data_IF_858473739806
#
_entry.id   IF_858473739806
#
_cell.length_a   1.000
_cell.length_b   1.000
_cell.length_c   1.000
_cell.angle_alpha   90.00
_cell.angle_beta   90.00
_cell.angle_gamma   90.00
#
_symmetry.space_group_name_H-M   'P 1'
#
loop_
_entity.id
_entity.type
_entity.pdbx_description
1 polymer ?
#
# COMPACT_ATOMS: atom_id res chain seq x y z
N UNK A 1 -14.22 -6.30 30.64
CA UNK A 1 -13.31 -6.21 30.60
C UNK A 1 -12.69 -5.83 30.08
N UNK A 2 -12.73 -5.06 29.84
CA UNK A 2 -12.39 -4.94 28.75
C UNK A 2 -11.48 -4.99 28.86
N UNK A 3 -10.97 -5.22 29.07
CA UNK A 3 -10.38 -5.13 28.51
C UNK A 3 -9.77 -4.41 28.14
N UNK A 4 -9.75 -4.23 28.82
CA UNK A 4 -9.28 -3.83 28.19
C UNK A 4 -8.67 -3.04 27.39
N UNK A 5 -8.32 -3.39 27.22
CA UNK A 5 -7.77 -3.42 25.93
C UNK A 5 -7.53 -2.52 25.76
N UNK A 6 -6.59 -1.54 26.25
CA UNK A 6 -5.83 -0.32 25.82
C UNK A 6 -5.14 -0.58 25.14
N UNK A 7 -5.17 -0.63 23.85
CA UNK A 7 -4.31 -0.14 23.11
C UNK A 7 -3.98 1.07 23.62
N UNK A 8 -2.42 1.29 23.89
CA UNK A 8 -1.94 2.34 24.16
C UNK A 8 -2.24 2.84 23.11
N UNK A 9 -2.81 3.58 22.53
CA UNK A 9 -3.41 4.59 21.76
C UNK A 9 -2.47 5.40 20.84
N UNK A 10 -1.15 4.79 20.33
CA UNK A 10 -0.77 5.58 19.70
C UNK A 10 -1.00 5.38 18.47
N UNK A 11 -1.50 6.18 17.68
CA UNK A 11 -1.84 6.44 16.40
C UNK A 11 -0.51 6.21 15.28
N UNK A 12 -0.31 5.55 14.31
CA UNK A 12 0.48 6.09 13.27
C UNK A 12 -0.32 6.38 11.91
N UNK A 13 1.11 6.94 11.70
CA UNK A 13 0.78 7.03 9.91
C UNK A 13 1.52 6.84 9.11
N UNK A 14 0.74 5.70 8.22
CA UNK A 14 2.02 4.87 7.21
C UNK A 14 1.94 5.33 5.84
N UNK A 15 2.53 4.99 4.98
CA UNK A 15 1.95 4.75 3.73
C UNK A 15 2.48 3.41 3.55
N UNK A 16 1.10 3.01 1.98
CA UNK A 16 1.93 1.75 1.05
C UNK A 16 1.33 2.34 0.10
N UNK A 17 2.48 1.58 -0.92
CA UNK A 17 2.56 1.53 -2.39
C UNK A 17 2.45 0.13 -2.68
N UNK A 18 1.39 -0.17 -3.31
CA UNK A 18 1.15 -1.76 -3.98
C UNK A 18 1.22 -1.72 -5.72
N UNK A 19 1.44 -2.83 -6.21
CA UNK A 19 2.02 -2.92 -7.55
C UNK A 19 0.83 -4.28 -8.18
N UNK A 20 0.01 -3.92 -9.25
CA UNK A 20 -0.99 -4.97 -9.64
C UNK A 20 -0.08 -5.37 -10.88
N UNK A 21 -0.74 -6.35 -11.19
CA UNK A 21 -0.25 -6.63 -12.92
C UNK A 21 -0.52 -6.00 -13.69
N UNK A 22 0.34 -5.47 -15.32
CA UNK A 22 -0.49 -4.17 -15.85
C UNK A 22 -1.33 -4.89 -16.56
N UNK A 23 -1.78 -6.32 -16.68
CA UNK A 23 -3.00 -6.53 -17.81
C UNK A 23 -4.14 -6.78 -16.58
N UNK A 24 -4.34 -6.53 -15.59
CA UNK A 24 -5.23 -6.82 -14.21
C UNK A 24 -7.23 -6.03 -14.99
N UNK A 25 -7.86 -6.71 -14.72
CA UNK A 25 -9.01 -6.47 -15.08
C UNK A 25 -9.53 -5.29 -14.36
N UNK A 26 -10.22 -3.93 -14.29
CA UNK A 26 -11.03 -3.39 -13.88
C UNK A 26 -11.74 -3.83 -12.31
N UNK A 27 -12.45 -4.53 -12.63
CA UNK A 27 -13.27 -5.23 -11.17
C UNK A 27 -12.06 -5.98 -10.64
N UNK A 28 -10.99 -6.72 -11.09
CA UNK A 28 -9.90 -6.92 -10.02
C UNK A 28 -9.09 -5.86 -9.33
N UNK A 29 -8.93 -4.83 -9.65
CA UNK A 29 -8.47 -3.55 -9.33
C UNK A 29 -9.20 -3.23 -8.64
N UNK A 30 -10.51 -3.02 -8.70
CA UNK A 30 -11.47 -2.21 -8.30
C UNK A 30 -11.49 -3.09 -6.30
N UNK A 31 -11.37 -4.56 -7.08
CA UNK A 31 -11.74 -5.49 -5.96
C UNK A 31 -10.17 -5.12 -4.32
N UNK A 32 -9.63 -4.91 -5.30
CA UNK A 32 -8.03 -4.82 -4.45
C UNK A 32 -8.49 -3.54 -3.70
N UNK A 33 -8.51 -2.35 -4.40
CA UNK A 33 -9.10 -1.22 -3.99
C UNK A 33 -9.89 -1.03 -2.64
N UNK A 34 -11.24 -1.92 -3.01
CA UNK A 34 -11.98 -1.84 -1.66
C UNK A 34 -11.60 -2.73 -0.61
N UNK A 35 -10.91 -3.94 -0.98
CA UNK A 35 -10.65 -4.48 0.33
C UNK A 35 -9.07 -3.74 0.93
N UNK A 36 -8.34 -2.49 0.58
CA UNK A 36 -7.78 -2.37 1.29
C UNK A 36 -8.40 -1.01 2.42
N UNK A 37 -9.55 -0.46 1.69
CA UNK A 37 -10.74 0.65 2.37
C UNK A 37 -11.47 -0.21 3.59
N UNK A 38 -11.62 -1.62 3.02
CA UNK A 38 -12.29 -2.06 3.84
C UNK A 38 -11.64 -2.56 5.44
N UNK A 39 -10.53 -2.84 4.94
CA UNK A 39 -9.59 -3.38 6.05
C UNK A 39 -9.13 -1.97 7.11
N UNK A 40 -8.82 -0.88 6.61
CA UNK A 40 -8.51 0.42 7.57
C UNK A 40 -9.59 0.57 8.24
N UNK A 41 -11.61 0.64 7.38
CA UNK A 41 -12.56 0.94 8.45
C UNK A 41 -12.53 -0.63 9.29
N UNK A 42 -12.14 -1.67 9.40
CA UNK A 42 -12.63 -2.54 10.20
C UNK A 42 -11.68 -2.30 11.49
N UNK A 43 -10.55 -1.81 11.26
CA UNK A 43 -9.78 -1.67 11.92
C UNK A 43 -9.74 -0.49 12.75
N UNK A 44 -10.55 0.63 12.63
CA UNK A 44 -10.77 1.77 13.07
C UNK A 44 -9.81 2.58 12.72
N UNK A 45 -9.10 2.04 11.64
CA UNK A 45 -8.04 3.78 11.41
C UNK A 45 -8.81 4.36 10.55
N UNK A 46 -7.80 5.31 10.14
CA UNK A 46 -8.49 6.63 9.36
C UNK A 46 -7.92 6.40 8.06
N UNK A 47 -8.39 6.53 6.87
CA UNK A 47 -7.85 6.49 5.23
C UNK A 47 -7.81 7.92 4.82
N UNK A 48 -6.49 8.66 4.59
CA UNK A 48 -6.15 9.68 4.55
C UNK A 48 -6.19 10.06 2.86
N UNK A 49 -5.77 8.98 2.22
CA UNK A 49 -5.21 9.23 0.97
C UNK A 49 -5.51 7.92 0.02
N UNK A 50 -6.00 8.19 -0.88
CA UNK A 50 -6.15 6.33 -1.80
C UNK A 50 -5.74 6.60 -3.31
N UNK A 51 -4.84 6.36 -4.15
CA UNK A 51 -4.93 7.49 -5.43
C UNK A 51 -4.07 6.23 -6.34
N UNK A 52 -4.53 5.93 -7.84
CA UNK A 52 -4.01 5.02 -8.74
C UNK A 52 -2.72 6.18 -9.75
N UNK A 53 -1.61 5.58 -9.48
CA UNK A 53 -0.65 6.29 -9.90
C UNK A 53 -0.41 6.03 -11.59
N UNK A 54 -0.91 4.89 -11.99
CA UNK A 54 -1.36 4.56 -13.59
C UNK A 54 -0.56 3.13 -13.53
N UNK A 55 -0.35 2.99 -14.66
CA UNK A 55 0.30 1.88 -15.22
C UNK A 55 1.76 2.46 -15.64
N UNK A 56 2.93 1.92 -15.08
CA UNK A 56 4.46 2.42 -15.08
C UNK A 56 4.87 0.70 -15.80
N UNK A 57 6.42 0.99 -16.63
CA UNK A 57 7.12 -0.05 -16.98
C UNK A 57 8.19 -0.45 -15.80
N UNK A 58 7.93 -1.44 -15.45
CA UNK A 58 9.19 -2.00 -14.20
C UNK A 58 10.37 -1.64 -14.85
N UNK A 59 11.28 -1.48 -13.43
CA UNK A 59 12.40 -1.79 -13.93
C UNK A 59 12.90 -3.09 -14.26
N UNK A 60 12.90 -3.85 -13.79
CA UNK A 60 12.45 -4.97 -14.27
C UNK A 60 11.61 -6.13 -14.13
N UNK A 61 11.55 -7.43 -14.80
CA UNK A 61 10.00 -7.86 -14.62
C UNK A 61 9.77 -8.90 -13.16
N UNK A 62 8.95 -8.36 -12.63
CA UNK A 62 7.98 -9.23 -11.16
C UNK A 62 7.15 -10.37 -11.59
N UNK A 63 7.99 -11.19 -11.36
CA UNK A 63 6.61 -12.30 -11.87
C UNK A 63 6.30 -12.31 -13.35
N UNK A 64 7.14 -12.41 -14.15
CA UNK A 64 7.29 -11.99 -15.45
C UNK A 64 6.17 -10.83 -16.06
N UNK A 65 6.12 -10.29 -15.34
CA UNK A 65 5.52 -8.39 -15.56
C UNK A 65 6.34 -7.72 -16.45
N UNK A 66 6.15 -6.65 -17.19
CA UNK A 66 7.13 -6.06 -17.48
C UNK A 66 6.38 -4.88 -17.27
N UNK A 67 5.06 -4.83 -16.77
CA UNK A 67 4.48 -3.40 -16.50
C UNK A 67 3.22 -3.71 -15.34
N UNK A 68 3.40 -2.51 -14.66
CA UNK A 68 2.61 -2.43 -13.01
C UNK A 68 1.55 -1.30 -13.12
N UNK A 69 0.58 -1.59 -12.51
CA UNK A 69 0.21 -0.51 -12.04
C UNK A 69 0.08 -0.25 -10.50
N UNK A 70 0.01 1.09 -10.17
CA UNK A 70 0.79 1.67 -8.84
C UNK A 70 -0.39 2.21 -8.50
N UNK A 71 -0.36 1.92 -6.78
CA UNK A 71 -1.60 2.35 -6.06
C UNK A 71 -1.02 2.64 -4.83
N UNK A 72 -1.05 4.15 -4.44
CA UNK A 72 -0.89 4.65 -3.53
C UNK A 72 -2.14 4.75 -2.25
N UNK A 73 -1.55 4.39 -0.88
CA UNK A 73 -2.62 4.48 0.31
C UNK A 73 -1.76 5.12 1.01
N UNK A 74 -1.93 6.33 1.98
CA UNK A 74 -2.24 7.00 3.19
C UNK A 74 -2.85 6.93 4.19
N UNK A 75 -2.75 6.77 5.42
CA UNK A 75 -3.67 5.81 6.55
C UNK A 75 -3.26 5.96 7.44
N UNK A 76 -4.14 6.21 8.76
CA UNK A 76 -3.73 6.06 10.10
C UNK A 76 -3.99 4.83 10.91
N UNK A 77 -3.42 4.60 11.80
CA UNK A 77 -3.95 3.49 12.77
C UNK A 77 -2.92 3.21 13.77
N UNK A 78 -2.99 1.48 13.71
CA UNK A 78 -2.46 0.80 15.01
C UNK A 78 -1.47 0.11 14.36
N UNK A 79 -0.14 -0.71 14.86
CA UNK A 79 0.30 -1.24 14.52
C UNK A 79 -0.23 -2.94 13.77
N UNK A 80 -0.94 -3.07 14.61
CA UNK A 80 -1.49 -4.74 13.53
C UNK A 80 -2.07 -4.35 12.42
N UNK A 81 -2.65 -3.21 12.16
CA UNK A 81 -3.26 -2.48 11.01
C UNK A 81 -2.45 -3.30 9.56
N UNK A 82 -0.84 -2.92 9.65
CA UNK A 82 -0.17 -2.98 8.74
C UNK A 82 0.18 -4.52 8.34
N UNK A 83 0.24 -5.14 9.85
CA UNK A 83 0.36 -6.07 9.52
C UNK A 83 -0.80 -7.13 8.62
N UNK A 84 -2.49 -6.46 8.98
CA UNK A 84 -3.09 -7.34 8.03
C UNK A 84 -3.08 -7.05 6.39
N UNK A 85 -2.90 -5.70 6.55
CA UNK A 85 -2.92 -4.97 5.06
C UNK A 85 -2.18 -5.83 4.54
N UNK A 86 -0.55 -5.92 4.98
CA UNK A 86 0.43 -6.76 3.98
C UNK A 86 -0.21 -7.98 3.77
N UNK A 87 -0.64 -9.00 4.90
CA UNK A 87 -0.56 -10.09 4.37
C UNK A 87 -2.16 -10.48 3.10
N UNK A 88 -2.97 -9.19 3.09
CA UNK A 88 -3.87 -9.59 2.70
C UNK A 88 -3.80 -8.96 0.81
N UNK A 89 -2.16 -8.24 0.99
CA UNK A 89 -1.35 -8.01 -0.25
C UNK A 89 -0.65 -9.03 -0.88
N UNK A 90 -0.25 -9.97 0.23
CA UNK A 90 0.35 -11.28 -0.16
C UNK A 90 -0.55 -11.93 -0.88
N UNK A 91 -1.80 -12.50 0.01
CA UNK A 91 -2.95 -13.43 -0.66
C UNK A 91 -3.51 -12.78 -1.75
N UNK A 92 -3.53 -11.79 -2.19
CA UNK A 92 -4.54 -10.82 -3.32
C UNK A 92 -3.39 -11.94 -4.68
N UNK A 93 -3.80 -12.34 -5.49
CA UNK A 93 -3.52 -12.48 -6.88
C UNK A 93 -2.83 -11.78 -7.81
N UNK A 94 -3.53 -10.56 -7.93
CA UNK A 94 -3.18 -9.37 -8.93
C UNK A 94 -1.85 -8.52 -8.26
N UNK A 95 -1.95 -8.68 -6.88
CA UNK A 95 -0.69 -7.88 -6.37
C UNK A 95 0.65 -8.35 -6.20
N UNK A 96 1.49 -7.85 -7.19
CA UNK A 96 2.89 -8.40 -7.29
C UNK A 96 3.93 -7.79 -6.57
N UNK A 97 3.93 -6.40 -6.23
CA UNK A 97 4.57 -6.15 -5.06
C UNK A 97 4.01 -5.43 -4.23
N UNK A 98 4.29 -5.15 -2.76
CA UNK A 98 4.02 -3.89 -1.97
C UNK A 98 4.91 -3.40 -1.13
N UNK A 99 4.88 -2.11 -0.62
CA UNK A 99 5.91 -1.67 0.43
C UNK A 99 5.17 -0.86 1.68
N UNK A 100 5.17 -0.73 2.52
CA UNK A 100 5.09 0.19 3.80
C UNK A 100 5.78 0.89 4.24
N UNK A 101 5.46 1.80 4.59
CA UNK A 101 7.00 2.81 5.07
C UNK A 101 5.82 3.68 6.28
N UNK A 102 6.22 3.82 7.48
CA UNK A 102 5.74 4.40 8.79
C UNK A 102 6.52 6.01 8.64
N UNK A 103 5.43 6.74 8.51
CA UNK A 103 5.72 8.10 8.44
C UNK A 103 5.68 8.68 9.84
N UNK A 104 5.25 8.24 10.17
CA UNK A 104 5.10 8.91 11.87
C UNK A 104 4.67 8.18 12.90
N UNK A 105 4.86 8.60 13.95
CA UNK A 105 4.10 7.90 15.58
C UNK A 105 3.54 9.00 16.39
N UNK A 106 2.05 8.27 16.80
CA UNK A 106 1.58 9.47 17.97
C UNK A 106 1.44 10.70 17.53
N UNK A 107 0.67 10.49 16.11
CA UNK A 107 0.18 11.70 15.46
C UNK A 107 -1.12 12.02 15.78
N UNK A 108 -1.69 13.32 15.24
CA UNK A 108 -2.68 13.80 15.85
C UNK A 108 -3.70 13.82 14.31
N UNK A 109 -4.85 12.66 14.75
CA UNK A 109 -5.87 12.35 13.90
C UNK A 109 -6.24 13.21 12.75
N UNK A 110 -6.99 14.58 13.48
CA UNK A 110 -7.80 15.30 12.77
C UNK A 110 -6.37 16.40 12.23
N UNK A 111 -5.02 16.41 12.45
CA UNK A 111 -3.73 17.45 11.61
C UNK A 111 -3.77 16.84 10.61
N UNK A 112 -3.68 15.09 11.14
CA UNK A 112 -3.22 14.70 9.92
C UNK A 112 -4.83 14.81 8.72
N UNK A 113 -5.30 15.01 9.16
CA UNK A 113 -6.91 14.86 8.01
C UNK A 113 -6.91 16.17 7.03
N UNK A 114 -6.47 16.96 8.29
CA UNK A 114 -6.12 18.48 7.02
C UNK A 114 -4.95 18.58 6.62
N UNK A 115 -3.95 18.13 6.61
CA UNK A 115 -2.88 18.25 6.07
C UNK A 115 -3.39 17.25 4.69
N UNK A 116 -3.77 15.99 5.11
CA UNK A 116 -4.30 15.13 3.62
C UNK A 116 -5.04 16.08 2.53
N UNK A 117 -6.50 16.58 3.23
CA UNK A 117 -7.22 17.04 2.65
C UNK A 117 -6.61 18.53 1.88
N UNK A 118 -5.44 19.50 2.16
CA UNK A 118 -4.71 20.14 1.94
C UNK A 118 -3.49 19.80 0.54
N UNK A 119 -3.39 18.87 0.92
CA UNK A 119 -1.95 18.10 -0.26
C UNK A 119 -2.94 17.48 -1.11
N UNK A 120 -2.55 17.82 -2.44
CA UNK A 120 -3.46 17.17 -3.81
C UNK A 120 -2.88 15.93 -3.95
N UNK A 121 -2.70 15.20 -4.65
CA UNK A 121 -1.88 14.35 -5.57
C UNK A 121 -0.48 13.96 -4.97
N UNK A 122 -0.35 12.90 -4.44
CA UNK A 122 1.37 12.97 -4.20
C UNK A 122 1.89 11.68 -5.36
N UNK A 123 0.89 11.50 -6.93
CA UNK A 123 1.70 10.90 -7.66
C UNK A 123 2.85 11.44 -8.04
N UNK A 124 3.83 10.23 -8.29
CA UNK A 124 5.53 11.32 -8.81
C UNK A 124 5.13 11.31 -10.18
N UNK A 125 5.97 13.02 -10.18
CA UNK A 125 6.03 13.04 -11.68
C UNK A 125 6.56 11.98 -12.26
N UNK A 126 6.54 11.94 -13.84
CA UNK A 126 6.56 11.25 -14.95
C UNK A 126 8.41 10.80 -15.07
N UNK A 127 9.01 11.11 -14.41
CA UNK A 127 10.27 11.27 -13.50
C UNK A 127 10.52 10.27 -13.03
N UNK A 128 9.73 10.09 -12.02
CA UNK A 128 10.13 9.61 -10.47
C UNK A 128 10.15 7.84 -10.67
N UNK A 129 11.06 7.54 -10.40
CA UNK A 129 11.15 6.39 -10.85
C UNK A 129 11.34 5.42 -9.13
N UNK A 130 10.18 4.90 -9.22
CA UNK A 130 9.77 3.45 -8.32
C UNK A 130 10.84 2.46 -8.78
N UNK A 131 11.72 2.30 -9.04
CA UNK A 131 12.06 1.23 -9.98
C UNK A 131 13.80 0.83 -8.55
N UNK A 132 13.74 1.53 -7.95
CA UNK A 132 14.55 1.54 -6.55
C UNK A 132 13.83 0.65 -5.72
N UNK A 133 13.05 0.36 -5.34
CA UNK A 133 11.97 -0.13 -4.46
C UNK A 133 12.82 -1.37 -4.20
N UNK A 134 13.43 -2.00 -3.21
CA UNK A 134 13.71 -2.98 -2.39
C UNK A 134 13.21 -4.14 -3.06
N UNK A 135 13.88 -5.19 -3.32
CA UNK A 135 13.11 -6.10 -4.09
C UNK A 135 13.45 -7.20 -2.74
N UNK A 136 12.81 -8.18 -1.98
CA UNK A 136 13.40 -8.85 -1.42
C UNK A 136 13.79 -10.67 -1.78
N UNK A 137 14.89 -10.83 -1.58
CA UNK A 137 15.51 -11.83 -1.99
C UNK A 137 14.65 -13.24 -2.53
N UNK A 138 13.53 -12.91 -2.04
CA UNK A 138 12.46 -13.99 -2.38
C UNK A 138 11.61 -13.69 -3.62
N UNK A 139 12.04 -12.12 -4.26
CA UNK A 139 11.37 -12.24 -5.67
C UNK A 139 12.61 -11.90 -5.95
N UNK A 140 14.33 -12.02 -6.31
CA UNK A 140 14.69 -12.70 -7.34
C UNK A 140 15.23 -13.81 -7.38
N UNK A 141 14.61 -14.56 -6.53
CA UNK A 141 14.81 -15.89 -6.82
C UNK A 141 13.84 -16.38 -7.53
N UNK A 142 12.41 -15.83 -7.50
CA UNK A 142 11.62 -15.72 -8.44
C UNK A 142 12.04 -15.94 -9.91
N UNK A 143 12.68 -14.43 -10.16
CA UNK A 143 13.33 -13.99 -11.03
C UNK A 143 14.15 -14.79 -11.69
N UNK A 144 14.97 -15.66 -11.51
CA UNK A 144 16.11 -16.22 -11.46
C UNK A 144 15.29 -17.80 -11.89
N UNK A 145 14.08 -18.04 -11.73
CA UNK A 145 13.70 -19.43 -12.70
C UNK A 145 12.87 -19.01 -13.82
N UNK A 146 13.08 -17.78 -14.43
CA UNK A 146 12.41 -17.77 -15.87
C UNK A 146 13.37 -17.64 -16.56
N UNK A 147 13.65 -18.81 -16.95
CA UNK A 147 14.46 -19.15 -18.59
C UNK A 147 13.18 -19.57 -19.23
#
# INVERSE_FOLDING_TARGET
MAFLVEHPKTVREYETVYILKGDVLDEERDKVTNRMTSIVERLEGTLLMQEEWGKRKLAYKIQKNAYGIYFYMRYLGYNDMVAEIERNLRILEPVIKYMTVKLGEDVDVDKCKEAAEKQGSCAPNDTADYSNVEIDDEDLDGLADED
#
